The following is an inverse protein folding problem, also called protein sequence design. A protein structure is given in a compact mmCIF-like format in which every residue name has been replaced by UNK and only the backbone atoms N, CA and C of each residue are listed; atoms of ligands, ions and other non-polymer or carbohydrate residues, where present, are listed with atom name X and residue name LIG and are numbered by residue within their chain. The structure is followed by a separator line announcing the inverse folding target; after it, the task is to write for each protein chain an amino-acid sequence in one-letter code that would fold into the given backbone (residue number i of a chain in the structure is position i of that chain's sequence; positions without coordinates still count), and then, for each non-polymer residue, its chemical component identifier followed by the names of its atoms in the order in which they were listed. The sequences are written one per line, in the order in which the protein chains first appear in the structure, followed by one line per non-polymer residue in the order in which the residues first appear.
data_IF_685428093551
#
_entry.id   IF_685428093551
#
_cell.length_a   1.000
_cell.length_b   1.000
_cell.length_c   1.000
_cell.angle_alpha   90.00
_cell.angle_beta   90.00
_cell.angle_gamma   90.00
#
_symmetry.space_group_name_H-M   'P 1'
#
loop_
_entity.id
_entity.type
_entity.pdbx_description
1 polymer ?
#
# COMPACT_ATOMS: atom_id res chain seq x y z
N UNK A 1 -1.18 6.12 8.99
CA UNK A 1 -0.72 5.83 7.63
C UNK A 1 1.26 6.14 8.00
N UNK A 2 2.04 4.92 7.90
CA UNK A 2 3.34 4.89 7.90
C UNK A 2 3.87 5.01 6.32
N UNK A 3 4.44 6.19 6.14
CA UNK A 3 5.58 6.21 4.69
C UNK A 3 6.75 5.28 4.43
N UNK A 4 7.54 5.24 6.24
CA UNK A 4 8.38 3.68 5.99
C UNK A 4 7.97 2.58 5.71
N UNK A 5 6.55 2.14 6.15
CA UNK A 5 6.01 0.61 5.85
C UNK A 5 5.43 0.72 4.34
N UNK A 6 4.89 1.97 4.14
CA UNK A 6 4.71 1.69 2.57
C UNK A 6 5.96 1.82 1.54
N UNK A 7 6.91 2.54 1.95
CA UNK A 7 7.95 1.93 1.21
C UNK A 7 8.44 0.59 1.20
N UNK A 8 8.96 -0.13 2.56
CA UNK A 8 9.39 -1.20 2.69
C UNK A 8 8.19 -2.40 1.74
N UNK A 9 6.95 -2.40 2.01
CA UNK A 9 6.19 -3.10 1.35
C UNK A 9 6.80 -2.98 -0.29
N UNK A 10 6.50 -1.47 -0.88
CA UNK A 10 6.58 -1.69 -2.31
C UNK A 10 8.04 -2.11 -3.14
N UNK A 11 9.05 -2.17 -2.09
CA UNK A 11 10.31 -2.60 -1.98
C UNK A 11 10.77 -3.62 -1.74
N UNK A 12 9.98 -4.80 -0.97
CA UNK A 12 10.32 -5.84 -0.80
C UNK A 12 9.01 -6.95 -1.61
N UNK A 13 8.22 -6.69 -1.53
CA UNK A 13 6.82 -7.68 -2.01
C UNK A 13 6.65 -7.34 -3.73
N UNK A 14 6.17 -7.98 -3.94
CA UNK A 14 5.19 -8.46 -5.41
C UNK A 14 3.85 -7.97 -5.50
N UNK A 15 3.59 -7.10 -6.45
CA UNK A 15 2.05 -6.83 -6.68
C UNK A 15 1.07 -8.30 -6.01
N UNK A 16 1.65 -9.44 -6.61
CA UNK A 16 0.84 -10.89 -6.25
C UNK A 16 0.91 -10.57 -4.97
N UNK A 17 2.06 -10.82 -4.10
CA UNK A 17 1.93 -10.55 -2.63
C UNK A 17 1.01 -9.81 -1.84
N UNK A 18 0.94 -8.74 -2.49
CA UNK A 18 0.39 -7.56 -1.39
C UNK A 18 -1.23 -7.86 -1.99
N UNK A 19 -1.45 -7.98 -3.05
CA UNK A 19 -3.02 -8.59 -3.23
C UNK A 19 -3.27 -9.72 -2.60
N UNK A 20 -2.43 -10.78 -2.06
CA UNK A 20 -2.56 -11.94 -1.57
C UNK A 20 -3.17 -11.42 -0.40
N UNK A 21 -1.92 -10.22 0.21
CA UNK A 21 -2.04 -9.94 1.97
C UNK A 21 -3.34 -8.81 2.22
N UNK A 22 -3.82 -7.74 0.76
CA UNK A 22 -5.13 -7.44 1.04
C UNK A 22 -6.06 -7.73 1.57
N UNK A 23 -6.26 -9.55 0.64
CA UNK A 23 -7.12 -10.45 0.64
C UNK A 23 -7.54 -10.96 2.31
N UNK A 24 -6.44 -11.22 2.28
CA UNK A 24 -6.23 -11.73 3.63
C UNK A 24 -6.67 -10.75 5.01
N UNK A 25 -6.48 -9.85 5.03
CA UNK A 25 -6.65 -8.41 5.71
C UNK A 25 -8.13 -8.57 5.55
N UNK A 26 -8.89 -8.40 4.85
CA UNK A 26 -10.56 -8.03 4.69
C UNK A 26 -11.31 -9.33 4.94
N UNK A 27 -10.81 -10.08 4.99
CA UNK A 27 -11.28 -11.76 5.02
C UNK A 27 -11.04 -12.06 7.01
N UNK A 28 -10.13 -11.13 7.88
CA UNK A 28 -9.42 -11.13 8.85
C UNK A 28 -8.75 -12.56 9.39
N UNK A 29 -7.91 -12.90 8.02
CA UNK A 29 -7.25 -13.99 7.96
C UNK A 29 -5.43 -13.88 8.20
N UNK A 30 -4.57 -14.88 8.67
CA UNK A 30 -3.68 -13.86 8.35
C UNK A 30 -2.26 -13.76 7.08
N UNK A 31 -2.19 -12.80 6.94
CA UNK A 31 -1.22 -12.29 5.89
C UNK A 31 -0.15 -13.07 5.85
N UNK A 32 0.37 -13.79 4.84
CA UNK A 32 1.90 -14.07 4.81
C UNK A 32 2.83 -13.25 4.61
N UNK A 33 2.86 -12.28 4.60
CA UNK A 33 3.38 -11.22 4.53
C UNK A 33 3.05 -10.40 5.94
N UNK A 34 4.63 -10.08 6.69
CA UNK A 34 4.43 -9.16 7.54
C UNK A 34 4.11 -7.56 6.93
N UNK A 35 3.38 -6.69 8.08
CA UNK A 35 2.81 -5.91 7.69
C UNK A 35 2.57 -4.73 9.23
N UNK A 36 3.36 -3.57 9.00
CA UNK A 36 3.32 -3.36 10.37
C UNK A 36 2.26 -1.99 10.42
N UNK A 37 1.52 -1.72 11.13
CA UNK A 37 -0.01 -1.09 11.41
C UNK A 37 -0.50 -0.79 13.31
N UNK A 38 -0.92 0.26 13.20
CA UNK A 38 -1.48 0.58 14.66
C UNK A 38 -2.71 -0.47 15.12
N UNK A 39 -3.21 -0.92 14.16
CA UNK A 39 -4.17 -1.29 13.59
C UNK A 39 -4.78 -2.16 12.24
N UNK A 40 -5.80 -3.06 12.35
CA UNK A 40 -6.37 -3.38 10.63
C UNK A 40 -5.96 -2.72 9.96
N UNK A 41 -7.24 -1.62 10.00
CA UNK A 41 -7.34 -0.21 9.32
C UNK A 41 -5.86 0.13 8.58
N UNK A 42 -4.91 0.63 9.33
CA UNK A 42 -4.25 1.13 9.30
C UNK A 42 -3.09 0.01 8.41
N UNK A 43 -2.90 -1.39 8.80
CA UNK A 43 -2.41 -2.49 7.68
C UNK A 43 -3.06 -2.21 6.30
N UNK A 44 -3.81 -2.07 6.51
CA UNK A 44 -4.98 -2.65 5.14
C UNK A 44 -4.51 -1.02 4.80
N UNK A 45 -4.60 -0.03 4.79
CA UNK A 45 -4.07 1.33 4.05
C UNK A 45 -2.70 1.30 3.36
N UNK A 46 -1.69 1.10 4.46
CA UNK A 46 -0.30 0.29 4.01
C UNK A 46 -0.53 -0.50 2.42
N UNK A 47 -1.17 -1.71 2.67
CA UNK A 47 -1.17 -2.98 1.70
C UNK A 47 -1.60 -2.41 0.56
N UNK A 48 -2.94 -1.09 0.77
CA UNK A 48 -3.67 -0.42 -0.64
C UNK A 48 -2.81 1.12 -1.44
N UNK A 49 -1.85 1.32 0.09
CA UNK A 49 -0.85 2.50 -0.63
C UNK A 49 0.14 1.81 -1.64
N UNK A 50 0.36 0.69 -1.46
CA UNK A 50 1.85 -0.22 -1.55
C UNK A 50 1.56 -0.63 -3.04
N UNK A 51 0.13 -1.19 -3.47
CA UNK A 51 -0.75 -1.72 -4.71
C UNK A 51 -0.84 -0.57 -5.53
N UNK A 52 -1.05 0.53 -4.98
CA UNK A 52 -1.27 2.21 -5.87
C UNK A 52 0.14 2.19 -6.41
N UNK A 53 1.35 2.58 -5.75
CA UNK A 53 2.40 2.77 -6.08
C UNK A 53 3.12 1.88 -7.15
N UNK A 54 3.03 0.76 -6.85
CA UNK A 54 3.61 -0.04 -7.71
C UNK A 54 2.96 -0.01 -9.29
N UNK A 55 1.52 -0.36 -9.29
CA UNK A 55 0.66 0.00 -10.51
C UNK A 55 1.39 1.35 -10.88
N UNK A 56 1.10 2.91 -10.65
CA UNK A 56 1.41 4.04 -10.51
C UNK A 56 2.61 4.04 -11.54
N UNK A 57 4.16 3.18 -10.65
CA UNK A 57 5.22 3.40 -11.08
C UNK A 57 5.39 2.37 -12.76
N UNK A 58 4.53 1.41 -12.57
CA UNK A 58 4.57 0.52 -13.65
C UNK A 58 3.90 0.81 -14.96
N UNK A 59 2.88 2.05 -14.39
CA UNK A 59 2.15 1.94 -15.59
C UNK A 59 2.08 3.99 -16.34
N UNK A 60 2.89 4.30 -15.38
CA UNK A 60 3.21 6.26 -15.98
C UNK A 60 5.13 6.21 -15.77
N UNK A 61 5.26 5.21 -15.48
CA UNK A 61 6.77 5.46 -15.54
C UNK A 61 7.62 6.21 -14.88
N UNK A 62 6.49 6.60 -13.44
CA UNK A 62 6.78 7.84 -12.39
C UNK A 62 7.67 7.10 -11.62
N UNK A 63 8.34 8.12 -10.03
CA UNK A 63 9.47 7.44 -9.54
C UNK A 63 8.55 7.08 -8.22
N UNK A 64 8.96 6.40 -7.36
CA UNK A 64 8.30 6.10 -6.04
C UNK A 64 7.39 7.62 -5.80
N UNK A 65 8.34 8.47 -5.33
CA UNK A 65 7.85 9.89 -4.73
C UNK A 65 6.81 10.24 -5.35
N UNK A 66 6.28 10.68 -6.70
CA UNK A 66 5.53 10.76 -7.61
C UNK A 66 4.13 9.98 -7.33
N UNK A 67 4.17 8.73 -7.41
CA UNK A 67 3.54 7.77 -7.45
C UNK A 67 2.87 8.09 -5.73
N UNK A 68 4.09 8.05 -4.85
CA UNK A 68 3.01 8.39 -3.37
C UNK A 68 2.51 9.57 -3.30
N UNK A 69 3.12 10.86 -3.55
CA UNK A 69 2.31 12.26 -3.69
C UNK A 69 1.24 12.20 -4.18
N UNK A 70 0.98 11.50 -5.37
CA UNK A 70 -0.63 11.46 -6.12
C UNK A 70 -1.00 10.58 -5.66
N UNK A 71 -0.98 9.43 -4.57
CA UNK A 71 -1.80 8.37 -3.59
C UNK A 71 -2.53 9.91 -2.43
N UNK A 72 -1.10 10.29 -1.76
CA UNK A 72 -1.53 11.41 -0.74
C UNK A 72 -2.49 12.38 -1.07
N UNK A 73 -2.25 12.92 -2.19
CA UNK A 73 -3.62 13.82 -2.90
C UNK A 73 -4.92 13.09 -2.89
N UNK A 74 -5.10 12.21 -3.57
CA UNK A 74 -6.38 11.49 -3.97
C UNK A 74 -6.76 10.89 -2.42
N UNK A 75 -5.85 10.32 -1.56
CA UNK A 75 -6.39 10.15 -0.21
C UNK A 75 -7.16 11.77 0.54
N UNK A 76 -6.86 12.66 0.65
CA UNK A 76 -7.14 13.69 0.86
C UNK A 76 -8.04 14.87 0.64
N UNK A 77 -8.30 14.51 -1.08
CA UNK A 77 -9.34 14.67 -2.11
C UNK A 77 -10.84 14.06 -1.33
N UNK A 78 -10.67 12.73 -1.02
CA UNK A 78 -11.96 11.65 -0.61
C UNK A 78 -11.94 11.74 0.56
N UNK A 79 -11.77 12.96 1.01
CA UNK A 79 -12.02 12.78 2.37
C UNK A 79 -12.99 14.37 2.90
N UNK A 80 -12.17 15.01 2.01
CA UNK A 80 -13.12 16.52 2.02
C UNK A 80 -14.66 16.85 1.81
#
# INVERSE_FOLDING_TARGET
MKIPEIKRLVENYTIEDLIAAEEALINEEESTIEINGADEGEKLTHVFAAIYIINKIKDDNVDFKAALRDYTSKVRESIS
#
